data_IF_237364582954
#
_entry.id   IF_237364582954
#
_cell.length_a   1.000
_cell.length_b   1.000
_cell.length_c   1.000
_cell.angle_alpha   90.00
_cell.angle_beta   90.00
_cell.angle_gamma   90.00
#
_symmetry.space_group_name_H-M   'P 1'
#
loop_
_entity.id
_entity.type
_entity.pdbx_description
1 polymer ?
#
# COMPACT_ATOMS: atom_id res chain seq x y z
N UNK A 1 35.01 -35.69 31.06
CA UNK A 1 34.60 -35.73 32.42
C UNK A 1 32.58 -35.30 31.39
N UNK A 2 31.91 -36.01 31.80
CA UNK A 2 30.59 -36.28 30.59
C UNK A 2 29.36 -35.19 31.69
N UNK A 3 28.38 -34.45 30.81
CA UNK A 3 27.56 -33.79 31.81
C UNK A 3 26.51 -33.26 30.53
N UNK A 4 25.76 -34.43 30.34
CA UNK A 4 24.12 -34.06 29.35
C UNK A 4 23.22 -34.27 30.38
N UNK A 5 22.74 -32.89 29.62
CA UNK A 5 21.51 -32.58 30.09
C UNK A 5 20.24 -32.42 29.41
N UNK A 6 19.36 -33.71 29.47
CA UNK A 6 18.35 -33.84 28.43
C UNK A 6 17.39 -32.72 29.37
N UNK A 7 16.33 -31.56 28.36
CA UNK A 7 15.32 -31.39 28.93
C UNK A 7 14.10 -31.58 27.84
N UNK A 8 13.21 -33.01 28.32
CA UNK A 8 12.13 -32.99 27.96
C UNK A 8 10.60 -31.89 28.05
N UNK A 9 10.86 -31.29 26.87
CA UNK A 9 9.57 -30.26 26.36
C UNK A 9 7.95 -31.07 26.10
N UNK A 10 7.20 -31.48 27.05
CA UNK A 10 5.77 -32.38 26.85
C UNK A 10 5.24 -30.75 26.20
N UNK A 11 4.48 -31.25 24.41
CA UNK A 11 3.61 -30.08 23.55
C UNK A 11 2.25 -30.64 23.87
N UNK A 12 1.49 -30.23 25.05
CA UNK A 12 0.05 -30.10 25.40
C UNK A 12 -0.80 -29.63 23.53
N UNK A 13 -1.16 -30.28 23.59
CA UNK A 13 -2.13 -30.48 21.98
C UNK A 13 -3.78 -29.83 22.98
N UNK A 14 -4.13 -28.70 22.64
CA UNK A 14 -5.60 -28.74 22.95
C UNK A 14 -7.02 -29.27 21.97
N UNK A 15 -7.17 -29.76 22.34
CA UNK A 15 -8.24 -30.54 21.62
C UNK A 15 -9.51 -29.64 21.62
N UNK A 16 -9.96 -28.47 20.82
CA UNK A 16 -11.63 -28.37 20.58
C UNK A 16 -12.25 -29.23 20.21
N UNK A 17 -13.35 -29.62 20.99
CA UNK A 17 -14.45 -30.30 20.96
C UNK A 17 -15.45 -29.62 20.74
N UNK A 18 -16.11 -29.77 19.89
CA UNK A 18 -17.45 -29.41 19.28
C UNK A 18 -18.28 -29.68 20.10
N UNK A 19 -19.26 -28.49 20.69
CA UNK A 19 -20.87 -29.19 21.21
C UNK A 19 -21.85 -30.29 20.35
N UNK A 20 -22.39 -31.34 20.82
CA UNK A 20 -23.19 -32.08 20.23
C UNK A 20 -24.35 -30.90 19.46
N UNK A 21 -25.17 -30.91 18.26
CA UNK A 21 -26.16 -30.66 17.98
C UNK A 21 -27.21 -31.62 18.17
N UNK A 22 -28.33 -30.82 19.55
CA UNK A 22 -29.67 -31.41 20.17
C UNK A 22 -30.57 -30.96 18.87
N UNK A 23 -31.02 -31.77 18.43
CA UNK A 23 -32.74 -31.14 17.36
C UNK A 23 -33.86 -31.35 18.51
N UNK A 24 -34.16 -30.08 18.46
CA UNK A 24 -35.86 -29.58 19.38
C UNK A 24 -36.56 -29.18 18.26
N UNK A 25 -37.32 -30.30 17.93
CA UNK A 25 -38.41 -29.70 17.26
C UNK A 25 -39.88 -29.14 17.70
N UNK A 26 -40.48 -27.81 17.12
CA UNK A 26 -41.36 -27.51 17.31
C UNK A 26 -40.83 -25.65 17.51
N UNK A 27 -40.89 -25.09 16.79
CA UNK A 27 -41.24 -23.73 16.94
C UNK A 27 -41.96 -23.41 15.46
N UNK A 28 -43.65 -22.95 16.33
CA UNK A 28 -44.73 -22.81 14.26
C UNK A 28 -44.71 -21.58 13.92
N UNK A 29 -43.93 -20.30 14.53
CA UNK A 29 -43.22 -19.19 13.88
C UNK A 29 -42.26 -18.30 13.30
N UNK A 30 -41.64 -19.80 12.53
CA UNK A 30 -41.24 -19.45 11.09
C UNK A 30 -41.87 -18.52 10.37
N UNK A 31 -41.80 -17.03 10.44
CA UNK A 31 -42.70 -16.43 9.43
C UNK A 31 -41.49 -16.54 8.55
N UNK A 32 -42.00 -16.88 7.14
CA UNK A 32 -41.06 -16.27 5.82
C UNK A 32 -40.22 -15.15 5.65
N UNK A 33 -39.10 -15.23 5.52
CA UNK A 33 -38.08 -14.65 5.44
C UNK A 33 -38.11 -14.04 3.74
N UNK A 34 -39.13 -13.09 3.46
CA UNK A 34 -39.50 -12.40 2.27
C UNK A 34 -37.96 -11.95 1.48
N UNK A 35 -37.90 -12.89 0.65
CA UNK A 35 -36.37 -12.62 -0.18
C UNK A 35 -37.06 -10.78 -0.21
N UNK A 36 -36.01 -10.22 0.28
CA UNK A 36 -35.63 -8.96 0.19
C UNK A 36 -35.29 -8.95 -1.36
N UNK A 37 -36.17 -8.18 -2.23
CA UNK A 37 -36.17 -7.87 -3.73
C UNK A 37 -34.95 -6.58 -3.53
N UNK A 38 -34.11 -6.79 -4.45
CA UNK A 38 -33.24 -5.72 -4.27
C UNK A 38 -34.00 -4.50 -4.79
N UNK A 39 -33.40 -3.41 -4.12
CA UNK A 39 -33.96 -2.50 -4.34
C UNK A 39 -33.60 -1.65 -5.56
N UNK A 40 -34.89 -1.81 -6.27
CA UNK A 40 -34.84 -0.91 -7.67
C UNK A 40 -34.03 0.37 -7.63
N UNK A 41 -32.63 0.56 -8.48
CA UNK A 41 -31.66 1.67 -7.98
C UNK A 41 -32.66 2.76 -7.89
N UNK A 42 -33.10 3.63 -6.85
CA UNK A 42 -33.63 4.76 -6.24
C UNK A 42 -32.79 5.89 -7.22
N UNK A 43 -33.28 6.68 -8.17
CA UNK A 43 -33.01 7.38 -8.51
C UNK A 43 -32.18 8.38 -7.74
N UNK A 44 -30.99 8.35 -7.86
CA UNK A 44 -29.93 9.58 -7.07
C UNK A 44 -30.87 10.99 -7.27
N UNK A 45 -30.93 11.43 -6.04
CA UNK A 45 -31.80 12.99 -6.30
C UNK A 45 -30.39 14.02 -6.18
N UNK A 46 -30.01 14.02 -7.44
CA UNK A 46 -29.07 15.11 -7.64
C UNK A 46 -29.30 16.05 -7.27
N UNK A 47 -30.18 17.00 -6.90
CA UNK A 47 -30.36 18.14 -6.58
C UNK A 47 -30.14 18.58 -4.94
N UNK A 48 -29.83 17.98 -4.31
CA UNK A 48 -29.59 18.52 -2.49
C UNK A 48 -28.70 19.25 -2.44
N UNK A 49 -28.87 20.22 -2.32
CA UNK A 49 -27.91 21.74 -2.68
C UNK A 49 -26.38 21.49 -1.30
N UNK A 50 -26.79 20.42 -0.44
CA UNK A 50 -25.41 19.88 0.38
C UNK A 50 -24.79 19.13 0.16
N UNK A 51 -25.07 18.74 -1.04
CA UNK A 51 -23.95 17.55 -2.10
C UNK A 51 -23.18 18.25 -2.76
N UNK A 52 -22.18 17.75 -3.11
CA UNK A 52 -21.08 17.92 -4.16
C UNK A 52 -21.84 17.31 -5.67
N UNK A 53 -21.70 17.81 -6.70
CA UNK A 53 -22.11 17.10 -8.17
C UNK A 53 -21.44 15.79 -8.30
N UNK A 54 -22.42 14.58 -8.43
CA UNK A 54 -22.13 13.09 -8.21
C UNK A 54 -20.95 12.89 -9.45
N UNK A 55 -20.73 13.97 -10.20
CA UNK A 55 -19.70 13.64 -11.43
C UNK A 55 -18.41 14.24 -10.68
N UNK A 56 -18.42 15.37 -9.60
CA UNK A 56 -17.27 16.08 -9.22
C UNK A 56 -16.90 14.79 -8.04
N UNK A 57 -17.81 14.72 -7.34
CA UNK A 57 -17.64 13.10 -6.12
C UNK A 57 -16.84 12.30 -6.69
N UNK A 58 -17.52 11.69 -7.99
CA UNK A 58 -16.92 10.49 -8.18
C UNK A 58 -15.85 10.43 -9.42
N UNK A 59 -15.43 11.64 -9.79
CA UNK A 59 -13.91 11.85 -10.05
C UNK A 59 -12.85 12.31 -9.03
N UNK A 60 -13.14 12.50 -8.00
CA UNK A 60 -12.62 12.70 -6.54
C UNK A 60 -11.92 10.92 -6.56
N UNK A 61 -13.31 10.46 -6.04
CA UNK A 61 -12.63 9.22 -5.62
C UNK A 61 -12.05 8.24 -6.99
N UNK A 62 -12.06 8.23 -8.07
CA UNK A 62 -11.34 7.90 -9.30
C UNK A 62 -9.91 8.28 -8.78
N UNK A 63 -9.43 9.71 -9.14
CA UNK A 63 -8.31 10.19 -8.63
C UNK A 63 -7.84 9.55 -7.69
N UNK A 64 -8.29 9.42 -6.38
CA UNK A 64 -7.53 8.30 -5.37
C UNK A 64 -7.63 7.03 -5.52
N UNK A 65 -8.52 6.27 -6.85
CA UNK A 65 -8.15 5.32 -6.73
C UNK A 65 -6.99 4.81 -7.77
N UNK A 66 -6.78 5.80 -8.65
CA UNK A 66 -5.63 6.11 -9.63
C UNK A 66 -3.94 6.16 -8.70
N UNK A 67 -4.24 7.32 -7.88
CA UNK A 67 -3.23 7.10 -6.79
C UNK A 67 -2.47 6.12 -6.24
N UNK A 68 -3.83 5.54 -5.37
CA UNK A 68 -3.63 4.45 -4.94
C UNK A 68 -2.52 3.21 -5.70
N UNK A 69 -3.16 3.25 -7.15
CA UNK A 69 -2.17 2.62 -8.18
C UNK A 69 -1.16 2.16 -8.81
N UNK A 70 -0.84 4.02 -8.39
CA UNK A 70 0.64 4.44 -9.01
C UNK A 70 1.66 4.06 -7.57
N UNK A 71 0.75 4.78 -6.16
CA UNK A 71 1.58 4.15 -5.51
C UNK A 71 2.48 2.78 -5.41
N UNK A 72 1.56 1.58 -5.56
CA UNK A 72 1.86 0.21 -5.58
C UNK A 72 3.11 0.41 -6.25
N UNK A 73 3.23 0.86 -7.82
CA UNK A 73 3.50 0.38 -8.72
C UNK A 73 5.04 1.32 -8.49
N UNK A 74 5.49 2.39 -7.96
CA UNK A 74 6.40 3.19 -7.16
C UNK A 74 6.83 2.44 -5.71
N UNK A 75 6.12 2.03 -5.09
CA UNK A 75 6.96 1.19 -4.18
C UNK A 75 7.63 -0.25 -4.45
N UNK A 76 7.34 -0.82 -5.27
CA UNK A 76 7.28 -2.23 -5.83
C UNK A 76 8.46 -1.49 -6.58
N UNK A 77 8.94 -0.67 -8.13
CA UNK A 77 10.02 -0.61 -8.70
C UNK A 77 11.24 0.38 -7.57
N UNK A 78 10.74 1.12 -6.82
CA UNK A 78 11.96 1.35 -5.60
C UNK A 78 12.79 -0.04 -4.73
N UNK A 79 11.55 -0.53 -4.35
CA UNK A 79 12.16 -2.12 -3.80
C UNK A 79 12.78 -3.01 -4.51
N UNK A 80 12.83 -2.93 -5.71
CA UNK A 80 13.50 -3.76 -6.80
C UNK A 80 14.65 -2.98 -6.92
N UNK A 81 14.54 -1.89 -7.31
CA UNK A 81 15.98 -0.90 -7.69
C UNK A 81 16.86 -1.47 -6.12
N UNK A 82 16.64 -1.12 -4.98
CA UNK A 82 16.79 -1.61 -3.59
C UNK A 82 17.81 -2.51 -3.37
N UNK A 83 17.27 -3.71 -3.90
CA UNK A 83 17.53 -5.19 -4.28
C UNK A 83 18.50 -5.16 -4.78
N UNK A 84 18.19 -4.96 -6.01
CA UNK A 84 19.27 -4.80 -7.54
C UNK A 84 21.01 -3.91 -7.04
N UNK A 85 20.42 -2.91 -6.32
CA UNK A 85 21.69 -1.98 -5.90
C UNK A 85 22.28 -2.56 -4.45
N UNK A 86 21.47 -3.24 -3.75
CA UNK A 86 22.11 -3.98 -2.58
C UNK A 86 22.88 -5.60 -2.41
N UNK A 87 22.25 -6.55 -3.40
CA UNK A 87 22.31 -7.61 -3.24
C UNK A 87 22.91 -8.24 -5.12
N UNK A 88 22.65 -7.43 -6.10
CA UNK A 88 22.95 -7.54 -6.98
C UNK A 88 21.99 -8.25 -8.27
N UNK A 89 20.38 -8.60 -7.33
CA UNK A 89 19.44 -9.29 -8.01
C UNK A 89 18.48 -8.61 -7.06
N UNK A 90 16.94 -8.65 -7.83
CA UNK A 90 15.89 -9.26 -7.12
C UNK A 90 14.99 -10.07 -7.76
N UNK A 91 14.42 -10.75 -6.58
CA UNK A 91 13.63 -12.13 -6.42
C UNK A 91 12.46 -12.33 -5.50
N UNK A 92 11.55 -12.75 -6.18
CA UNK A 92 10.18 -12.82 -5.70
C UNK A 92 10.13 -13.05 -4.62
N UNK A 93 10.66 -13.74 -3.81
CA UNK A 93 11.11 -13.86 -2.27
C UNK A 93 11.80 -13.29 -1.82
N UNK A 94 12.36 -12.04 -2.13
CA UNK A 94 12.78 -11.01 -1.24
C UNK A 94 11.75 -9.91 -1.59
N UNK A 95 11.22 -9.85 -2.13
CA UNK A 95 9.81 -8.72 -2.74
C UNK A 95 9.22 -9.26 -1.78
N UNK A 96 8.63 -10.34 -1.52
CA UNK A 96 7.47 -10.84 -0.84
C UNK A 96 7.75 -11.09 0.91
N UNK A 97 9.11 -10.93 1.07
CA UNK A 97 9.29 -11.02 2.48
C UNK A 97 9.31 -9.07 2.73
N UNK A 98 10.16 -8.35 1.93
CA UNK A 98 9.89 -6.95 2.80
C UNK A 98 8.91 -6.10 2.39
N UNK A 99 7.87 -6.44 1.52
CA UNK A 99 6.20 -5.94 1.50
C UNK A 99 5.66 -6.67 2.07
N UNK A 100 5.88 -7.68 3.27
CA UNK A 100 4.87 -8.57 3.79
C UNK A 100 3.72 -9.09 3.11
N UNK A 101 3.71 -9.41 1.68
CA UNK A 101 2.98 -10.42 1.22
C UNK A 101 3.29 -11.63 0.66
N UNK A 102 2.12 -12.22 0.04
CA UNK A 102 2.11 -13.56 -0.27
C UNK A 102 2.85 -13.69 -1.30
N UNK A 103 4.07 -14.59 -2.23
CA UNK A 103 4.75 -14.69 -3.57
C UNK A 103 3.38 -14.61 -4.34
N UNK A 104 2.45 -15.00 -4.55
CA UNK A 104 1.37 -14.70 -5.25
C UNK A 104 0.68 -13.50 -5.62
N UNK A 105 1.00 -12.46 -4.62
CA UNK A 105 0.21 -11.35 -4.78
C UNK A 105 1.64 -10.51 -5.65
N UNK A 106 2.87 -10.85 -4.84
CA UNK A 106 3.85 -9.97 -5.91
C UNK A 106 4.13 -10.18 -7.18
N UNK A 107 3.72 -12.05 -7.64
CA UNK A 107 3.36 -12.41 -8.84
C UNK A 107 2.53 -10.98 -9.84
N UNK A 108 1.09 -11.48 -9.41
CA UNK A 108 0.32 -10.69 -9.58
C UNK A 108 0.28 -9.46 -10.07
N UNK A 109 1.13 -8.21 -9.51
CA UNK A 109 1.62 -7.34 -9.43
C UNK A 109 2.75 -6.96 -10.43
N UNK A 110 3.90 -8.11 -10.17
CA UNK A 110 5.16 -7.99 -11.29
C UNK A 110 4.61 -8.05 -12.71
N UNK A 111 2.86 -8.90 -13.54
CA UNK A 111 2.15 -9.05 -14.46
C UNK A 111 1.79 -7.97 -14.68
N UNK A 112 1.23 -7.30 -14.18
CA UNK A 112 0.86 -5.94 -14.11
C UNK A 112 1.70 -4.92 -14.70
N UNK A 113 2.80 -4.73 -13.71
CA UNK A 113 3.97 -4.35 -13.90
C UNK A 113 4.42 -4.19 -15.17
N UNK A 114 4.77 -5.51 -16.19
CA UNK A 114 5.17 -5.84 -17.10
C UNK A 114 4.39 -5.85 -18.29
N UNK A 115 3.27 -5.73 -18.15
CA UNK A 115 2.49 -4.96 -18.83
C UNK A 115 2.30 -3.63 -19.43
N UNK A 116 3.02 -3.16 -18.00
CA UNK A 116 3.13 -1.36 -18.12
C UNK A 116 4.46 -0.89 -18.66
N UNK A 117 5.19 -2.28 -18.72
CA UNK A 117 6.71 -1.72 -19.00
C UNK A 117 7.66 -1.47 -18.39
N UNK A 118 7.07 -1.76 -17.02
CA UNK A 118 8.01 -0.97 -15.37
C UNK A 118 9.16 -2.05 -15.52
N UNK A 119 8.71 -3.69 -15.27
CA UNK A 119 9.39 -4.75 -15.13
C UNK A 119 9.67 -5.34 -16.33
N UNK A 120 11.00 -5.88 -16.31
CA UNK A 120 11.03 -7.61 -17.02
C UNK A 120 11.38 -8.79 -16.31
N UNK A 121 10.48 -9.83 -16.55
CA UNK A 121 10.56 -10.83 -15.90
C UNK A 121 10.88 -12.24 -16.77
N UNK A 122 11.41 -13.04 -15.91
CA UNK A 122 11.72 -14.68 -17.04
C UNK A 122 11.08 -15.21 -15.55
N UNK A 123 10.51 -16.61 -16.23
CA UNK A 123 10.06 -17.54 -15.27
C UNK A 123 11.58 -18.16 -14.86
N UNK A 124 11.30 -18.21 -13.28
CA UNK A 124 12.81 -18.84 -12.12
C UNK A 124 13.75 -17.93 -12.20
N UNK A 125 13.23 -16.37 -12.70
CA UNK A 125 14.66 -15.68 -12.94
C UNK A 125 14.62 -14.63 -12.01
N UNK A 126 15.80 -13.66 -11.81
CA UNK A 126 15.73 -12.48 -11.27
C UNK A 126 14.67 -11.69 -11.96
N UNK A 127 14.09 -10.71 -11.22
CA UNK A 127 13.66 -9.47 -11.60
C UNK A 127 14.30 -8.16 -12.25
N UNK A 128 14.00 -7.92 -13.64
CA UNK A 128 15.08 -6.65 -13.84
C UNK A 128 13.87 -5.17 -13.91
N UNK A 129 14.43 -3.82 -13.80
CA UNK A 129 13.36 -3.28 -14.27
C UNK A 129 14.14 -2.63 -15.93
N UNK A 130 12.83 -2.10 -16.41
CA UNK A 130 12.93 -1.26 -17.38
C UNK A 130 13.79 -0.03 -17.40
N UNK A 131 13.97 0.74 -18.60
CA UNK A 131 14.54 2.29 -18.46
C UNK A 131 13.62 2.95 -17.47
N UNK A 132 12.21 2.68 -18.17
CA UNK A 132 10.64 3.79 -17.43
C UNK A 132 10.77 2.77 -16.04
N UNK A 133 10.94 1.91 -15.47
CA UNK A 133 10.96 1.39 -14.15
C UNK A 133 11.77 2.00 -13.06
N UNK A 134 13.25 1.91 -13.87
CA UNK A 134 14.17 3.18 -13.15
C UNK A 134 14.03 4.55 -13.24
N UNK A 135 13.23 5.04 -14.17
CA UNK A 135 12.92 6.51 -14.34
C UNK A 135 11.77 6.75 -12.76
N UNK A 136 11.34 5.53 -13.27
CA UNK A 136 9.96 6.15 -12.25
C UNK A 136 10.54 5.85 -10.91
N UNK A 137 11.60 4.82 -10.04
CA UNK A 137 12.19 4.80 -9.18
C UNK A 137 12.23 5.80 -8.54
N UNK A 138 13.16 6.22 -9.70
CA UNK A 138 13.83 7.59 -9.18
C UNK A 138 13.46 9.24 -8.90
N UNK A 139 12.27 9.73 -9.24
CA UNK A 139 10.89 9.98 -10.00
C UNK A 139 10.40 10.10 -8.16
N UNK A 140 10.13 8.72 -7.64
CA UNK A 140 9.61 8.38 -6.39
C UNK A 140 10.49 9.00 -5.53
N UNK A 141 11.44 8.17 -5.65
CA UNK A 141 12.43 8.79 -4.38
C UNK A 141 12.89 10.31 -4.13
N UNK A 142 12.76 11.45 -5.64
CA UNK A 142 13.01 12.18 -5.59
C UNK A 142 11.69 13.29 -4.86
N UNK A 143 10.38 12.49 -5.06
CA UNK A 143 9.28 13.05 -4.52
C UNK A 143 8.89 13.06 -2.95
N UNK A 144 9.56 11.67 -2.66
CA UNK A 144 9.86 11.31 -0.79
C UNK A 144 10.95 12.37 -0.45
N UNK A 145 11.82 12.66 -1.08
CA UNK A 145 13.18 13.42 -0.36
C UNK A 145 12.56 14.99 -0.26
N UNK A 146 11.89 15.74 -1.33
CA UNK A 146 11.40 16.98 -1.29
C UNK A 146 10.00 16.70 0.02
N UNK A 147 9.28 16.10 -0.06
CA UNK A 147 8.22 15.88 1.18
C UNK A 147 8.75 15.97 2.06
N UNK A 148 9.72 15.11 2.37
CA UNK A 148 10.77 14.93 3.97
C UNK A 148 11.55 16.48 4.23
N UNK A 149 12.29 16.94 3.53
CA UNK A 149 13.03 18.08 3.54
C UNK A 149 11.61 19.25 3.96
N UNK A 150 10.71 19.34 3.31
CA UNK A 150 9.70 20.08 3.47
C UNK A 150 9.20 20.09 5.12
N UNK A 151 8.59 19.06 5.58
CA UNK A 151 8.39 18.65 7.27
C UNK A 151 9.29 18.87 7.38
N UNK A 152 10.61 18.40 7.52
CA UNK A 152 11.38 18.90 8.73
C UNK A 152 11.51 20.28 8.28
N UNK A 153 11.55 21.40 7.14
CA UNK A 153 11.64 22.87 7.55
C UNK A 153 10.80 23.44 8.05
N UNK A 154 9.40 22.67 8.47
CA UNK A 154 8.18 22.27 8.99
C UNK A 154 8.45 22.84 11.13
N UNK A 155 9.70 22.26 11.05
CA UNK A 155 10.41 21.27 12.31
C UNK A 155 9.44 20.18 13.06
N UNK A 156 9.31 19.57 12.26
CA UNK A 156 8.70 17.88 12.33
C UNK A 156 10.44 17.13 12.96
N UNK A 157 10.17 16.27 13.31
CA UNK A 157 11.42 15.65 13.43
C UNK A 157 11.29 14.62 12.15
N UNK A 158 12.49 14.35 12.15
CA UNK A 158 13.30 13.32 11.11
C UNK A 158 12.05 11.95 10.73
N UNK A 159 12.10 11.43 11.86
CA UNK A 159 11.63 10.21 11.78
C UNK A 159 10.01 10.08 11.81
N UNK A 160 9.15 11.44 12.06
CA UNK A 160 8.01 11.38 11.63
C UNK A 160 7.79 11.76 10.50
N UNK A 161 8.49 12.42 10.10
CA UNK A 161 8.70 13.20 8.96
C UNK A 161 8.84 11.89 7.53
N UNK A 162 9.76 11.39 7.48
CA UNK A 162 10.02 10.07 6.66
C UNK A 162 8.92 9.09 6.66
N UNK A 163 8.45 8.76 8.04
CA UNK A 163 7.21 8.15 8.43
C UNK A 163 5.85 9.05 7.38
N UNK A 164 5.43 10.05 7.50
CA UNK A 164 4.09 11.07 7.49
C UNK A 164 4.83 11.25 5.47
N UNK A 165 5.82 11.23 5.03
CA UNK A 165 6.17 11.23 3.52
C UNK A 165 5.69 10.11 2.93
N UNK A 166 6.35 8.84 3.60
CA UNK A 166 5.68 7.65 2.73
C UNK A 166 4.17 7.81 2.37
N UNK A 167 3.51 8.76 2.99
CA UNK A 167 1.81 8.98 2.74
C UNK A 167 1.50 9.80 1.75
N UNK A 168 2.42 10.92 2.12
CA UNK A 168 1.87 12.06 1.12
C UNK A 168 2.43 12.15 -0.02
N UNK A 169 3.87 11.58 -1.00
CA UNK A 169 4.36 11.84 -1.48
C UNK A 169 3.42 11.16 -2.86
N UNK A 170 2.78 9.84 -3.04
CA UNK A 170 2.16 9.24 -3.52
C UNK A 170 0.56 10.54 -4.03
N UNK A 171 -0.28 11.19 -3.06
CA UNK A 171 -1.29 11.73 -3.15
C UNK A 171 -1.18 13.41 -3.74
N UNK A 172 -0.17 13.77 -3.77
CA UNK A 172 0.13 15.35 -4.17
C UNK A 172 0.59 15.35 -5.68
N UNK A 173 -0.32 16.63 -6.53
CA UNK A 173 0.12 16.57 -7.44
C UNK A 173 1.64 17.16 -7.51
N UNK A 174 2.53 16.92 -8.80
CA UNK A 174 3.29 18.22 -9.55
C UNK A 174 3.55 19.23 -8.78
N UNK A 175 2.60 19.85 -8.98
CA UNK A 175 2.36 21.63 -8.67
C UNK A 175 2.52 21.36 -6.92
N UNK A 176 2.18 20.77 -6.12
CA UNK A 176 2.45 20.70 -4.89
C UNK A 176 3.73 20.44 -4.33
N UNK A 177 4.14 19.42 -5.32
CA UNK A 177 5.48 19.21 -4.60
C UNK A 177 6.64 20.30 -5.28
N UNK A 178 6.40 20.53 -6.06
CA UNK A 178 7.30 21.88 -6.55
C UNK A 178 7.00 23.10 -5.66
N UNK A 179 5.63 23.61 -4.83
CA UNK A 179 5.62 24.43 -4.09
C UNK A 179 6.52 23.91 -2.82
N UNK A 180 6.35 22.62 -2.21
CA UNK A 180 6.83 22.21 -0.98
C UNK A 180 8.49 22.63 -1.66
N UNK A 181 9.01 22.31 -2.39
CA UNK A 181 10.52 22.90 -2.80
C UNK A 181 10.92 23.62 -2.70
N UNK A 182 10.28 25.03 -3.26
CA UNK A 182 10.65 26.43 -3.39
C UNK A 182 10.02 27.01 -1.79
N UNK A 183 9.10 26.23 -1.10
CA UNK A 183 8.79 26.82 0.69
C UNK A 183 10.56 26.38 1.13
N UNK A 184 10.88 25.40 0.86
CA UNK A 184 11.65 24.46 1.80
C UNK A 184 13.23 25.60 1.62
N UNK A 185 13.50 26.08 0.40
CA UNK A 185 14.45 26.92 0.38
C UNK A 185 14.38 28.50 0.96
N UNK A 186 12.94 28.61 1.39
CA UNK A 186 12.67 30.11 1.39
C UNK A 186 12.81 29.84 3.52
N UNK A 187 12.06 28.91 3.84
CA UNK A 187 12.58 28.42 5.22
C UNK A 187 13.89 28.43 6.06
N UNK A 188 14.68 27.47 5.07
CA UNK A 188 16.38 27.57 5.37
C UNK A 188 17.11 28.65 5.24
N UNK A 189 16.70 29.77 4.48
CA UNK A 189 17.24 30.68 4.27
C UNK A 189 17.13 31.59 5.69
N UNK A 190 16.00 32.23 6.10
CA UNK A 190 14.99 32.36 7.03
C UNK A 190 15.87 32.30 8.17
N UNK A 191 16.30 30.94 8.60
CA UNK A 191 17.07 29.98 9.61
C UNK A 191 18.55 30.54 9.40
N UNK A 192 19.26 31.24 8.68
CA UNK A 192 20.56 31.32 8.35
C UNK A 192 20.51 33.18 8.86
N UNK A 193 19.86 33.45 8.97
CA UNK A 193 19.60 35.09 9.53
C UNK A 193 19.67 35.61 10.98
N UNK A 194 19.54 34.54 11.94
CA UNK A 194 19.78 34.70 13.34
C UNK A 194 20.72 34.71 14.03
#
# INVERSE_FOLDING_TARGET
MQGSVKKSGQSASVSLKSPPHTAKRGCSQCRCLKILTTPKAASVDTTNPDLAPVEQQAAGFEAVREARRSETAEDYVELIDDLIKATGEARVVDVAARMGVSHATVNRILSRLAKEGLVSTQPYRSIFLTEAGLDLAQESRERHRIVVEFLCALGIDETTAERDAEGIEHYVSAETITAFQQWTGKLSAGKSGE
#
